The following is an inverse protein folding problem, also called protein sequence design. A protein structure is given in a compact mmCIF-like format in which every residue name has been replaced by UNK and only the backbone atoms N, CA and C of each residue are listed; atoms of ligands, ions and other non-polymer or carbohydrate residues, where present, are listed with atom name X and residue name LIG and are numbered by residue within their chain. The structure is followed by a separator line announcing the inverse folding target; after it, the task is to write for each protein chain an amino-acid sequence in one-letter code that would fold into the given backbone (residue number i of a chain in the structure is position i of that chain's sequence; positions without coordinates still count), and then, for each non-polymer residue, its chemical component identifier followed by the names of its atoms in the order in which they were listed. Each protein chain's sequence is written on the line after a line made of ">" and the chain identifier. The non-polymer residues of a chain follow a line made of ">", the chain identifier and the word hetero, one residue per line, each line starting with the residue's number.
data_IF_759907417741
#
_entry.id   IF_759907417741
#
_cell.length_a   1.000
_cell.length_b   1.000
_cell.length_c   1.000
_cell.angle_alpha   90.00
_cell.angle_beta   90.00
_cell.angle_gamma   90.00
#
_symmetry.space_group_name_H-M   'P 1'
#
loop_
_entity.id
_entity.type
_entity.pdbx_description
1 polymer ?
#
# COMPACT_ATOMS: atom_id res chain seq x y z
N UNK A 1 25.86 0.06 25.36
CA UNK A 1 26.83 0.28 24.02
C UNK A 1 25.97 1.67 23.48
N UNK A 2 24.83 1.78 23.30
CA UNK A 2 24.38 3.18 23.20
C UNK A 2 24.07 3.72 24.11
N UNK A 3 24.44 3.40 25.71
CA UNK A 3 24.23 4.58 26.68
C UNK A 3 25.57 5.51 26.85
N UNK A 4 26.99 4.68 26.46
CA UNK A 4 28.10 5.25 26.34
C UNK A 4 27.89 6.55 25.33
N UNK A 5 27.73 6.00 23.97
CA UNK A 5 27.77 6.97 22.77
C UNK A 5 26.64 8.12 23.49
N UNK A 6 25.58 7.97 24.05
CA UNK A 6 24.63 9.24 24.64
C UNK A 6 25.59 9.88 25.38
N UNK A 7 26.54 9.56 26.44
CA UNK A 7 27.05 10.23 27.48
C UNK A 7 28.08 10.69 26.92
N UNK A 8 28.61 10.52 25.64
CA UNK A 8 30.09 10.89 24.89
C UNK A 8 29.41 11.81 24.35
N UNK A 9 28.14 11.92 23.60
CA UNK A 9 27.35 13.35 23.04
C UNK A 9 27.57 14.15 24.09
N UNK A 10 27.09 14.06 25.07
CA UNK A 10 26.67 15.06 25.89
C UNK A 10 27.53 15.85 26.39
N UNK A 11 28.50 15.31 26.01
CA UNK A 11 29.89 15.83 26.55
C UNK A 11 30.63 17.15 25.73
N UNK A 12 30.15 16.59 24.17
CA UNK A 12 30.80 17.62 23.13
C UNK A 12 30.07 18.98 23.10
N UNK A 13 30.86 19.95 22.52
CA UNK A 13 30.22 21.21 22.42
C UNK A 13 29.15 21.34 21.13
N UNK A 14 28.30 21.85 21.15
CA UNK A 14 27.15 22.34 20.44
C UNK A 14 27.79 21.73 18.79
N UNK A 15 29.19 23.01 18.19
CA UNK A 15 29.66 22.78 17.27
C UNK A 15 30.08 21.47 16.70
N UNK A 16 30.44 20.31 17.32
CA UNK A 16 31.13 19.51 17.09
C UNK A 16 29.37 18.20 16.99
N UNK A 17 28.08 18.78 17.72
CA UNK A 17 26.96 17.62 17.92
C UNK A 17 26.54 18.64 16.43
N UNK A 18 26.75 19.47 15.89
CA UNK A 18 25.93 19.97 14.36
C UNK A 18 27.17 19.08 13.38
N UNK A 19 28.34 18.78 13.52
CA UNK A 19 28.98 18.19 12.43
C UNK A 19 28.87 16.72 12.56
N UNK A 20 28.82 16.46 13.55
CA UNK A 20 28.43 14.73 13.52
C UNK A 20 26.53 14.24 13.42
N UNK A 21 26.12 15.27 13.59
CA UNK A 21 24.52 15.31 12.98
C UNK A 21 24.38 15.21 11.33
N UNK A 22 25.42 16.59 10.81
CA UNK A 22 25.52 16.39 9.47
C UNK A 22 26.29 14.91 8.72
N UNK A 23 27.26 14.44 9.35
CA UNK A 23 28.27 13.59 9.14
C UNK A 23 26.87 12.14 9.25
N UNK A 24 25.78 11.75 9.98
CA UNK A 24 25.46 11.02 10.29
C UNK A 24 23.88 10.97 9.27
N UNK A 25 23.63 12.20 9.11
CA UNK A 25 22.76 12.62 8.13
C UNK A 25 22.97 12.25 6.57
N UNK A 26 24.14 12.74 6.28
CA UNK A 26 24.79 12.26 5.14
C UNK A 26 25.44 10.54 4.58
N UNK A 27 25.55 10.22 6.23
CA UNK A 27 25.67 8.76 6.23
C UNK A 27 24.43 7.72 6.16
N UNK A 28 23.66 8.20 6.59
CA UNK A 28 22.00 8.04 6.60
C UNK A 28 21.49 8.13 5.39
N UNK A 29 22.13 8.88 4.39
CA UNK A 29 21.40 9.31 3.10
C UNK A 29 22.27 8.50 2.30
N UNK A 30 23.55 8.32 2.18
CA UNK A 30 24.11 7.03 1.85
C UNK A 30 23.81 6.13 1.86
N UNK A 31 23.62 5.32 2.93
CA UNK A 31 23.36 3.74 2.99
C UNK A 31 21.72 3.97 3.02
N UNK A 32 20.75 4.56 3.01
CA UNK A 32 19.26 4.69 2.84
C UNK A 32 19.02 5.31 1.50
N UNK A 33 19.46 5.74 0.93
CA UNK A 33 19.29 6.92 -0.55
C UNK A 33 19.46 5.37 -1.45
N UNK A 34 20.59 4.59 -1.58
CA UNK A 34 20.45 3.43 -2.33
C UNK A 34 19.32 2.40 -2.25
N UNK A 35 19.19 1.94 -0.90
CA UNK A 35 18.01 1.12 -0.78
C UNK A 35 16.39 1.24 -0.75
N UNK A 36 16.25 2.91 0.02
CA UNK A 36 15.05 3.82 0.17
C UNK A 36 14.60 4.16 -1.46
N UNK A 37 13.93 2.73 -2.53
CA UNK A 37 13.04 2.79 -3.10
C UNK A 37 13.23 1.90 -4.51
N UNK A 38 14.09 1.09 -4.17
CA UNK A 38 14.11 -0.26 -5.29
C UNK A 38 13.51 -1.36 -4.61
N UNK A 39 12.35 -1.62 -4.96
CA UNK A 39 11.04 -2.56 -4.90
C UNK A 39 11.80 -3.85 -5.20
N UNK A 40 12.15 -4.70 -4.15
CA UNK A 40 12.53 -6.37 -4.54
C UNK A 40 11.66 -6.86 -5.87
N UNK A 41 10.45 -6.73 -6.15
CA UNK A 41 9.74 -7.22 -6.94
C UNK A 41 9.61 -6.66 -8.34
N UNK A 42 9.93 -7.49 -9.60
CA UNK A 42 9.70 -6.98 -10.65
C UNK A 42 8.16 -6.57 -10.84
N UNK A 43 7.57 -5.84 -11.62
CA UNK A 43 6.08 -4.93 -11.91
C UNK A 43 6.06 -6.33 -13.45
N UNK A 44 4.79 -6.54 -13.89
CA UNK A 44 4.63 -6.73 -15.01
C UNK A 44 3.56 -5.89 -15.49
N UNK A 45 3.77 -5.01 -16.21
CA UNK A 45 2.79 -4.55 -17.09
C UNK A 45 1.56 -5.15 -17.64
N UNK A 46 0.49 -5.20 -17.23
CA UNK A 46 -0.94 -6.07 -17.59
C UNK A 46 -1.70 -5.38 -18.11
N UNK A 47 -2.93 -5.69 -18.83
CA UNK A 47 -4.45 -5.44 -18.99
C UNK A 47 -5.06 -5.73 -18.78
N UNK A 48 -5.40 -6.14 -17.74
CA UNK A 48 -6.58 -7.14 -17.31
C UNK A 48 -7.61 -6.47 -16.45
N UNK A 49 -8.80 -6.59 -17.28
CA UNK A 49 -10.04 -6.50 -16.91
C UNK A 49 -10.64 -7.61 -15.37
N UNK A 50 -10.69 -6.87 -14.68
CA UNK A 50 -11.45 -7.40 -13.33
C UNK A 50 -12.56 -6.68 -12.90
N UNK A 51 -12.66 -7.29 -11.56
CA UNK A 51 -13.93 -6.90 -10.27
C UNK A 51 -12.91 -6.63 -9.36
N UNK A 52 -13.58 -5.26 -8.56
CA UNK A 52 -12.98 -5.15 -7.08
C UNK A 52 -14.47 -4.82 -6.05
N UNK A 53 -14.72 -5.33 -5.35
CA UNK A 53 -15.34 -4.92 -3.41
C UNK A 53 -14.76 -4.60 -2.84
N UNK A 54 -15.37 -3.18 -2.07
CA UNK A 54 -14.72 -2.64 -0.88
C UNK A 54 -15.47 -2.97 0.07
N UNK A 55 -14.62 -3.75 0.79
CA UNK A 55 -14.90 -4.09 2.25
C UNK A 55 -14.73 -2.78 3.77
N UNK A 56 -16.08 -2.00 3.49
CA UNK A 56 -15.56 -0.82 4.25
C UNK A 56 -17.29 -0.71 5.02
N UNK A 57 -18.24 -0.64 4.55
CA UNK A 57 -19.88 -0.62 5.74
C UNK A 57 -20.64 -1.10 4.73
N UNK A 58 -21.92 -1.77 5.18
CA UNK A 58 -22.98 -2.60 4.89
C UNK A 58 -23.82 -1.54 3.62
N UNK A 59 -23.24 -0.67 3.30
CA UNK A 59 -23.59 0.50 2.12
C UNK A 59 -23.01 0.06 0.94
N UNK A 60 -21.73 -0.51 0.81
CA UNK A 60 -20.86 -0.79 0.27
C UNK A 60 -20.48 -2.30 0.17
N UNK A 61 -20.52 -2.90 1.06
CA UNK A 61 -20.97 -4.59 0.57
C UNK A 61 -21.50 -5.28 -0.47
N UNK A 62 -21.05 -6.01 -1.39
CA UNK A 62 -21.98 -6.04 -2.44
C UNK A 62 -21.65 -5.28 -4.19
N UNK A 63 -21.05 -3.98 -3.69
CA UNK A 63 -20.96 -3.20 -5.20
C UNK A 63 -19.94 -3.65 -5.93
N UNK A 64 -19.77 -4.39 -6.75
CA UNK A 64 -18.85 -5.20 -7.63
C UNK A 64 -18.48 -3.71 -8.56
N UNK A 65 -17.29 -3.28 -8.65
CA UNK A 65 -16.64 -2.13 -9.24
C UNK A 65 -16.00 -2.70 -10.41
N UNK A 66 -15.89 -2.60 -11.86
CA UNK A 66 -15.29 -2.70 -12.91
C UNK A 66 -13.81 -2.06 -12.84
N UNK A 67 -13.19 -2.80 -12.79
CA UNK A 67 -11.37 -2.24 -12.32
C UNK A 67 -10.79 -3.05 -13.41
N UNK A 68 -9.07 -1.77 -13.74
CA UNK A 68 -8.72 -2.14 -14.87
C UNK A 68 -7.06 -2.28 -14.33
N UNK A 69 -6.53 -3.93 -14.13
CA UNK A 69 -5.56 -4.35 -13.53
C UNK A 69 -3.96 -3.52 -14.49
N UNK A 70 -3.70 -2.77 -14.55
CA UNK A 70 -2.47 -2.20 -14.72
C UNK A 70 -0.97 -2.50 -14.62
N UNK A 71 -0.92 -2.77 -13.19
CA UNK A 71 0.64 -3.53 -13.08
C UNK A 71 0.19 -4.67 -11.99
N UNK A 72 1.14 -6.14 -12.22
CA UNK A 72 0.60 -6.92 -11.17
C UNK A 72 2.19 -7.36 -10.63
N UNK A 73 2.79 -7.62 -9.52
CA UNK A 73 3.79 -8.15 -8.69
C UNK A 73 3.17 -9.31 -7.99
N UNK A 74 3.89 -10.54 -7.23
CA UNK A 74 3.84 -11.16 -6.51
C UNK A 74 3.28 -10.76 -5.01
N UNK A 75 2.99 -9.79 -4.61
CA UNK A 75 2.55 -9.18 -3.49
C UNK A 75 1.61 -7.63 -4.01
N UNK A 76 1.50 -7.41 -4.90
CA UNK A 76 0.42 -6.34 -5.23
C UNK A 76 0.17 -6.09 -6.69
N UNK A 77 -0.67 -5.14 -6.96
CA UNK A 77 -1.68 -4.76 -7.57
C UNK A 77 -1.78 -3.26 -7.70
N UNK A 78 -1.45 -2.92 -9.08
CA UNK A 78 -2.18 -1.74 -9.21
C UNK A 78 -3.54 -1.66 -10.30
N UNK A 79 -4.16 -0.93 -10.44
CA UNK A 79 -5.58 -0.80 -10.87
C UNK A 79 -6.25 0.52 -11.01
N UNK A 80 -6.99 0.58 -11.98
CA UNK A 80 -7.66 2.03 -11.98
C UNK A 80 -9.56 1.42 -11.74
N UNK A 81 -10.08 2.07 -10.95
CA UNK A 81 -10.96 2.51 -10.85
C UNK A 81 -12.29 3.21 -10.75
N UNK A 82 -13.71 2.95 -11.29
CA UNK A 82 -14.56 4.56 -11.09
C UNK A 82 -15.01 4.17 -9.84
N UNK A 83 -14.94 5.07 -9.19
CA UNK A 83 -15.67 4.80 -7.53
C UNK A 83 -14.58 4.81 -6.80
N UNK A 84 -15.41 5.69 -5.61
CA UNK A 84 -14.05 6.48 -3.92
C UNK A 84 -13.73 4.83 -3.31
N UNK A 85 -12.55 4.97 -3.56
CA UNK A 85 -11.44 4.09 -2.65
C UNK A 85 -10.77 5.23 -1.63
N UNK A 86 -10.55 4.54 -0.47
CA UNK A 86 -9.79 5.17 0.52
C UNK A 86 -8.38 4.44 0.84
N UNK A 87 -7.47 5.55 1.25
CA UNK A 87 -6.14 4.61 1.67
C UNK A 87 -6.59 3.38 3.28
N UNK A 88 -6.39 2.39 2.84
CA UNK A 88 -6.26 1.48 3.93
C UNK A 88 -7.29 0.56 3.54
N UNK A 89 -8.19 0.81 2.78
CA UNK A 89 -9.37 -0.09 2.43
C UNK A 89 -9.64 -1.64 2.19
N UNK A 90 -9.87 -2.56 2.47
CA UNK A 90 -10.04 -3.61 2.06
C UNK A 90 -10.57 -3.67 0.97
N UNK A 91 -9.76 -4.71 -0.04
CA UNK A 91 -10.52 -4.50 -1.38
C UNK A 91 -10.22 -6.60 -1.69
N UNK A 92 -11.06 -6.59 -2.26
CA UNK A 92 -11.58 -8.22 -2.80
C UNK A 92 -11.55 -8.17 -4.62
N UNK A 93 -10.57 -8.07 -5.14
CA UNK A 93 -10.13 -7.98 -6.51
C UNK A 93 -10.52 -9.52 -7.27
N UNK A 94 -11.07 -9.93 -8.09
CA UNK A 94 -11.07 -10.64 -8.66
C UNK A 94 -10.94 -10.76 -10.89
N UNK A 95 -10.36 -11.54 -11.02
CA UNK A 95 -9.90 -11.15 -12.64
C UNK A 95 -9.84 -12.85 -12.78
N UNK A 96 -9.63 -13.02 -14.41
CA UNK A 96 -9.10 -14.04 -15.09
C UNK A 96 -8.08 -13.64 -15.88
N UNK A 97 -7.13 -15.26 -15.49
CA UNK A 97 -5.55 -15.09 -15.88
C UNK A 97 -6.07 -15.39 -17.75
N UNK A 98 -5.47 -14.28 -18.52
CA UNK A 98 -5.57 -14.03 -19.97
C UNK A 98 -4.68 -15.66 -20.62
N UNK A 99 -4.07 -16.53 -19.66
CA UNK A 99 -3.45 -17.50 -20.11
C UNK A 99 -4.11 -18.92 -20.03
N UNK A 100 -4.92 -19.09 -18.73
CA UNK A 100 -5.38 -19.88 -18.39
C UNK A 100 -6.68 -19.93 -18.72
N UNK A 101 -7.64 -18.17 -18.33
CA UNK A 101 -9.05 -18.49 -18.40
C UNK A 101 -9.57 -18.51 -16.73
N UNK A 102 -8.85 -19.20 -15.89
CA UNK A 102 -8.80 -19.36 -14.44
C UNK A 102 -9.44 -17.84 -13.83
N UNK A 103 -10.55 -18.46 -12.80
CA UNK A 103 -10.77 -17.24 -12.27
C UNK A 103 -9.60 -16.86 -10.95
N UNK A 104 -8.82 -15.80 -10.96
CA UNK A 104 -8.23 -15.92 -9.82
C UNK A 104 -8.81 -14.48 -8.81
N UNK A 105 -8.90 -14.48 -7.44
CA UNK A 105 -9.66 -13.54 -6.68
C UNK A 105 -8.06 -13.40 -5.14
N UNK A 106 -8.13 -12.13 -5.14
CA UNK A 106 -7.03 -11.58 -4.39
C UNK A 106 -7.64 -10.72 -3.04
N UNK A 107 -7.62 -11.13 -1.83
CA UNK A 107 -7.64 -10.03 -1.25
C UNK A 107 -6.73 -9.20 -0.93
N UNK A 108 -6.84 -7.92 -0.88
CA UNK A 108 -5.71 -6.67 -0.78
C UNK A 108 -6.35 -5.45 -0.12
N UNK A 109 -5.02 -4.81 0.37
CA UNK A 109 -5.52 -3.36 1.22
C UNK A 109 -5.28 -2.38 0.08
N UNK A 110 -5.51 -1.18 0.11
CA UNK A 110 -5.01 0.11 -0.90
C UNK A 110 -4.01 0.58 0.51
N UNK A 111 -3.19 1.08 -0.51
CA UNK A 111 -1.76 1.39 0.11
C UNK A 111 -1.37 2.68 -0.20
N UNK A 112 -2.03 3.33 -1.31
CA UNK A 112 -2.10 3.97 -2.28
C UNK A 112 -2.80 4.51 -3.35
N UNK A 113 -3.75 5.60 -2.93
CA UNK A 113 -5.03 6.39 -3.80
C UNK A 113 -4.62 7.91 -4.55
N UNK A 114 -4.87 7.65 -5.64
CA UNK A 114 -4.46 8.67 -6.53
C UNK A 114 -5.67 8.73 -7.12
N UNK A 115 -6.37 10.15 -7.20
CA UNK A 115 -7.35 10.86 -7.99
C UNK A 115 -6.44 10.68 -9.62
N UNK A 116 -7.09 10.08 -10.66
CA UNK A 116 -6.22 10.66 -11.90
C UNK A 116 -7.54 11.30 -12.87
N UNK A 117 -8.84 11.34 -12.43
CA UNK A 117 -9.64 12.03 -13.53
C UNK A 117 -10.72 12.69 -12.09
N UNK A 118 -10.83 13.75 -11.69
CA UNK A 118 -11.66 14.69 -11.39
C UNK A 118 -13.09 14.52 -11.63
N UNK A 119 -14.48 14.26 -11.19
CA UNK A 119 -15.41 14.45 -11.69
C UNK A 119 -16.93 13.95 -11.14
N UNK A 120 -17.79 13.88 -12.05
CA UNK A 120 -18.97 13.25 -11.19
C UNK A 120 -19.29 11.68 -10.69
N UNK A 121 -18.33 10.95 -11.24
CA UNK A 121 -17.46 9.77 -11.25
C UNK A 121 -16.61 9.69 -10.88
N UNK A 122 -15.73 10.05 -10.04
CA UNK A 122 -14.15 10.12 -9.63
C UNK A 122 -13.58 8.40 -10.29
N UNK A 123 -12.26 8.80 -11.47
CA UNK A 123 -11.30 7.85 -11.59
C UNK A 123 -10.09 7.65 -10.46
N UNK A 124 -10.42 6.59 -9.70
CA UNK A 124 -8.59 6.75 -8.94
C UNK A 124 -7.90 5.63 -9.61
N UNK A 125 -6.11 5.84 -9.40
CA UNK A 125 -5.93 4.71 -9.63
C UNK A 125 -5.44 4.17 -8.03
N UNK A 126 -5.55 3.10 -7.61
CA UNK A 126 -5.15 2.39 -6.73
C UNK A 126 -3.75 1.53 -6.92
N UNK A 127 -2.92 1.17 -5.69
CA UNK A 127 -2.03 0.69 -5.25
C UNK A 127 -2.17 -0.26 -4.22
N UNK A 128 -2.46 -1.67 -4.69
CA UNK A 128 -3.32 -2.45 -3.64
C UNK A 128 -1.86 -3.24 -3.44
N UNK A 129 -2.05 -4.05 -1.95
CA UNK A 129 -0.75 -4.60 -1.67
C UNK A 129 -1.69 -6.51 -1.08
N UNK A 130 -1.54 -7.21 -1.47
CA UNK A 130 -2.05 -8.40 -1.06
C UNK A 130 -1.97 -8.44 0.76
N UNK A 131 -3.05 -9.11 1.03
CA UNK A 131 -2.97 -9.59 2.58
C UNK A 131 -3.67 -10.88 2.63
N UNK A 132 -3.28 -11.46 3.69
CA UNK A 132 -3.36 -12.02 4.63
C UNK A 132 -4.70 -12.52 5.00
N UNK A 133 -5.69 -13.60 4.93
CA UNK A 133 -6.32 -13.98 5.63
C UNK A 133 -7.27 -13.45 7.27
N UNK A 134 -6.03 -13.82 7.96
CA UNK A 134 -6.06 -13.37 9.54
C UNK A 134 -6.14 -11.85 9.36
N UNK A 135 -5.49 -10.84 8.29
CA UNK A 135 -5.45 -9.40 8.37
C UNK A 135 -7.26 -9.14 7.88
N UNK A 136 -8.07 -10.04 6.93
CA UNK A 136 -8.85 -10.18 6.27
C UNK A 136 -10.11 -9.91 7.94
N UNK A 137 -10.00 -11.42 8.50
CA UNK A 137 -10.72 -11.73 9.46
C UNK A 137 -11.14 -10.60 10.75
N UNK A 138 -9.36 -10.37 10.66
CA UNK A 138 -9.38 -8.89 12.00
C UNK A 138 -9.80 -7.72 11.66
N UNK A 139 -9.91 -7.24 10.31
CA UNK A 139 -10.55 -6.09 10.63
C UNK A 139 -11.80 -6.38 10.10
N UNK A 140 -12.92 -7.38 9.83
CA UNK A 140 -14.34 -7.69 9.73
C UNK A 140 -14.57 -8.00 11.27
N UNK A 141 -13.65 -8.22 12.59
CA UNK A 141 -13.84 -8.58 13.85
C UNK A 141 -14.37 -6.49 14.07
N UNK A 142 -13.15 -6.20 13.96
CA UNK A 142 -13.18 -4.68 14.16
C UNK A 142 -14.18 -3.78 13.69
N UNK A 143 -15.17 -4.27 12.47
CA UNK A 143 -16.17 -3.36 11.71
C UNK A 143 -17.09 -4.20 12.93
N UNK A 144 -16.91 -5.41 13.10
CA UNK A 144 -18.10 -5.56 13.52
C UNK A 144 -18.46 -5.30 15.06
N UNK A 145 -17.14 -4.95 15.94
CA UNK A 145 -17.21 -4.35 17.27
C UNK A 145 -17.47 -2.96 17.23
N UNK A 146 -17.64 -2.01 15.62
CA UNK A 146 -17.74 -0.43 15.70
C UNK A 146 -19.24 -1.01 16.41
N UNK A 147 -19.44 0.44 17.14
CA UNK A 147 -20.81 0.60 17.65
C UNK A 147 -21.61 -0.69 18.55
N UNK A 148 -20.95 -1.11 19.51
CA UNK A 148 -21.11 -1.58 20.29
C UNK A 148 -20.35 -1.12 21.72
#
# INVERSE_FOLDING_TARGET
>A
MTEKIMASLESLPTDELIKIRKDLDQLIKEKFDKDLGKRQGHRAKVKIVGQAEIEREKEFFYKLHKILIQEMSVNGLVFSIKGTVIDGDLLKVSFRIPSTGEKKIIDCQAVRVTETKPGTIPEFEVAAMAVTQDTVKSYKDMLRKRGK
#
